data_IF_298873375883
#
_entry.id   IF_298873375883
#
_cell.length_a   1.000
_cell.length_b   1.000
_cell.length_c   1.000
_cell.angle_alpha   90.00
_cell.angle_beta   90.00
_cell.angle_gamma   90.00
#
_symmetry.space_group_name_H-M   'P 1'
#
loop_
_entity.id
_entity.type
_entity.pdbx_description
1 polymer ?
#
# COMPACT_ATOMS: atom_id res chain seq x y z
N UNK A 1 8.19 -42.78 35.88
CA UNK A 1 9.71 -42.97 36.17
C UNK A 1 10.73 -41.39 35.51
N UNK A 2 9.87 -40.99 34.46
CA UNK A 2 10.66 -39.89 33.56
C UNK A 2 11.08 -38.21 34.29
N UNK A 3 10.14 -38.39 35.18
CA UNK A 3 10.11 -36.86 35.99
C UNK A 3 11.12 -36.93 37.40
N UNK A 4 11.61 -38.52 37.77
CA UNK A 4 12.47 -38.05 38.90
C UNK A 4 13.94 -38.52 38.15
N UNK A 5 14.14 -39.28 36.98
CA UNK A 5 15.26 -39.22 36.24
C UNK A 5 15.47 -37.64 35.93
N UNK A 6 14.68 -36.86 35.11
CA UNK A 6 14.80 -35.41 35.18
C UNK A 6 15.16 -34.67 35.95
N UNK A 7 14.65 -34.88 37.61
CA UNK A 7 15.69 -34.12 38.45
C UNK A 7 16.43 -34.77 38.94
N UNK A 8 17.00 -35.62 38.79
CA UNK A 8 18.28 -36.06 39.12
C UNK A 8 18.98 -35.31 37.77
N UNK A 9 19.04 -35.61 36.84
CA UNK A 9 19.74 -34.84 35.60
C UNK A 9 20.17 -33.21 36.07
N UNK A 10 18.66 -32.83 36.27
CA UNK A 10 19.19 -31.19 36.42
C UNK A 10 19.77 -31.18 37.81
N UNK A 11 19.78 -32.15 38.96
CA UNK A 11 20.35 -31.71 40.23
C UNK A 11 21.85 -32.08 40.08
N UNK A 12 22.43 -32.73 38.96
CA UNK A 12 23.38 -33.31 38.72
C UNK A 12 24.42 -32.22 37.78
N UNK A 13 23.88 -31.68 36.90
CA UNK A 13 23.98 -30.31 36.34
C UNK A 13 24.39 -29.09 37.17
N UNK A 14 23.73 -28.59 38.22
CA UNK A 14 24.11 -28.16 39.45
C UNK A 14 25.09 -28.07 40.10
N UNK A 15 25.07 -29.60 40.29
CA UNK A 15 26.47 -29.95 41.17
C UNK A 15 27.76 -29.90 40.15
N UNK A 16 27.83 -30.03 39.27
CA UNK A 16 28.86 -29.31 37.88
C UNK A 16 28.79 -28.12 38.15
N UNK A 17 28.32 -26.89 38.16
CA UNK A 17 28.29 -25.71 38.43
C UNK A 17 28.70 -24.90 39.37
N UNK A 18 28.13 -25.71 40.41
CA UNK A 18 28.84 -25.55 42.22
C UNK A 18 30.11 -25.91 41.99
N UNK A 19 30.96 -27.06 41.29
CA UNK A 19 32.22 -27.78 41.57
C UNK A 19 33.10 -27.11 40.19
N UNK A 20 32.25 -25.91 39.44
CA UNK A 20 33.26 -25.39 38.58
C UNK A 20 33.67 -26.79 37.58
N UNK A 21 33.03 -28.13 36.96
CA UNK A 21 33.08 -28.90 36.30
C UNK A 21 33.48 -28.36 34.83
N UNK A 22 32.22 -27.93 34.29
CA UNK A 22 32.01 -27.31 33.13
C UNK A 22 31.62 -25.50 33.12
N UNK A 23 31.84 -24.88 32.03
CA UNK A 23 31.57 -23.32 32.46
C UNK A 23 30.31 -23.36 32.43
N UNK A 24 29.88 -21.86 32.86
CA UNK A 24 28.49 -21.23 33.11
C UNK A 24 27.64 -21.48 32.42
N UNK A 25 28.02 -20.85 31.33
CA UNK A 25 26.95 -20.61 29.99
C UNK A 25 26.48 -22.64 29.04
N UNK A 26 27.21 -23.52 29.77
CA UNK A 26 27.12 -24.85 29.15
C UNK A 26 26.06 -25.31 30.08
N UNK A 27 26.08 -25.41 31.58
CA UNK A 27 25.04 -25.27 32.03
C UNK A 27 23.57 -24.54 32.11
N UNK A 28 23.92 -23.88 31.59
CA UNK A 28 22.48 -22.84 31.50
C UNK A 28 22.06 -23.12 30.31
N UNK A 29 22.23 -23.97 29.10
CA UNK A 29 21.95 -24.26 27.66
C UNK A 29 21.16 -25.70 28.09
N UNK A 30 22.20 -26.10 29.45
CA UNK A 30 21.21 -27.79 29.53
C UNK A 30 19.97 -27.97 30.08
N UNK A 31 20.09 -26.75 31.06
CA UNK A 31 19.08 -26.99 32.02
C UNK A 31 17.81 -26.23 31.33
N UNK A 32 18.50 -25.18 30.29
CA UNK A 32 17.26 -24.66 29.04
C UNK A 32 16.62 -25.83 28.20
N UNK A 33 17.38 -27.08 28.33
CA UNK A 33 17.06 -28.16 27.35
C UNK A 33 16.19 -28.92 28.33
N UNK A 34 16.42 -29.02 29.80
CA UNK A 34 15.27 -29.40 30.37
C UNK A 34 14.25 -28.81 31.05
N UNK A 35 13.85 -27.30 31.10
CA UNK A 35 12.60 -26.79 31.28
C UNK A 35 11.63 -26.59 30.73
N UNK A 36 11.17 -27.26 30.86
CA UNK A 36 9.97 -28.02 29.89
C UNK A 36 8.81 -26.96 29.82
N UNK A 37 9.17 -25.66 30.06
CA UNK A 37 8.51 -23.91 30.16
C UNK A 37 9.40 -23.66 29.05
N UNK A 38 9.87 -23.71 28.54
CA UNK A 38 11.13 -22.23 28.24
C UNK A 38 11.11 -22.01 26.52
N UNK A 39 9.70 -23.28 25.92
CA UNK A 39 9.69 -23.09 24.28
C UNK A 39 8.39 -23.49 24.39
N UNK A 40 7.48 -22.05 24.77
CA UNK A 40 6.79 -21.69 23.59
C UNK A 40 6.44 -20.27 22.98
N UNK A 41 7.61 -19.53 22.80
CA UNK A 41 8.10 -18.88 22.39
C UNK A 41 8.42 -18.80 21.05
N UNK A 42 7.60 -19.45 20.27
CA UNK A 42 7.85 -19.54 18.94
C UNK A 42 6.27 -18.67 17.83
N UNK A 43 6.50 -17.38 17.64
CA UNK A 43 5.88 -16.60 17.20
C UNK A 43 5.64 -17.32 15.49
N UNK A 44 4.31 -18.31 15.56
CA UNK A 44 3.74 -18.10 13.96
C UNK A 44 2.50 -18.57 14.27
N UNK A 45 1.94 -18.37 13.32
CA UNK A 45 0.26 -19.12 12.70
C UNK A 45 -0.63 -18.88 14.29
N UNK A 46 -1.80 -18.25 13.55
CA UNK A 46 -2.99 -17.92 14.79
C UNK A 46 -3.96 -19.24 15.15
N UNK A 47 -3.09 -19.67 16.50
CA UNK A 47 -3.91 -20.76 17.12
C UNK A 47 -5.14 -20.83 17.64
N UNK A 48 -5.77 -21.79 17.50
CA UNK A 48 -7.18 -21.35 17.97
C UNK A 48 -7.87 -21.46 19.11
N UNK A 49 -6.71 -21.18 19.86
CA UNK A 49 -6.25 -21.00 21.60
C UNK A 49 -6.78 -19.61 21.79
N UNK A 50 -6.36 -19.21 20.92
CA UNK A 50 -6.67 -17.34 21.34
C UNK A 50 -8.07 -16.81 20.74
N UNK A 51 -8.40 -17.48 19.97
CA UNK A 51 -10.10 -17.35 19.95
C UNK A 51 -10.84 -17.83 21.67
N UNK A 52 -10.63 -18.86 22.27
CA UNK A 52 -11.03 -18.96 23.47
C UNK A 52 -10.73 -17.88 24.78
N UNK A 53 -9.89 -17.04 24.75
CA UNK A 53 -9.72 -15.91 25.21
C UNK A 53 -10.39 -14.69 24.37
N UNK A 54 -10.97 -14.90 23.87
CA UNK A 54 -12.10 -13.92 23.21
C UNK A 54 -12.58 -12.67 23.80
N UNK A 55 -11.60 -12.07 23.98
CA UNK A 55 -12.39 -10.32 24.28
C UNK A 55 -13.51 -9.76 23.98
N UNK A 56 -14.80 -9.95 24.70
CA UNK A 56 -16.17 -9.68 23.85
C UNK A 56 -16.36 -8.37 23.11
N UNK A 57 -15.68 -7.27 23.63
CA UNK A 57 -15.07 -6.31 22.49
C UNK A 57 -14.97 -6.39 21.29
N UNK A 58 -13.43 -7.49 21.04
CA UNK A 58 -13.16 -7.64 19.81
C UNK A 58 -14.11 -8.71 19.27
N UNK A 59 -14.70 -9.14 19.87
CA UNK A 59 -15.68 -10.21 19.51
C UNK A 59 -17.18 -9.25 18.46
N UNK A 60 -17.44 -8.45 19.45
CA UNK A 60 -18.82 -7.59 19.38
C UNK A 60 -18.19 -6.47 18.16
N UNK A 61 -16.86 -6.04 18.39
CA UNK A 61 -16.60 -4.89 17.07
C UNK A 61 -16.14 -6.27 15.50
N UNK A 62 -15.63 -6.94 15.93
CA UNK A 62 -15.84 -7.91 14.18
C UNK A 62 -17.15 -8.13 14.41
N UNK A 63 -18.52 -8.66 15.12
CA UNK A 63 -19.42 -8.96 14.35
C UNK A 63 -20.55 -7.56 14.30
N UNK A 64 -20.28 -6.49 14.68
CA UNK A 64 -20.62 -4.94 14.37
C UNK A 64 -19.74 -5.13 12.83
N UNK A 65 -18.67 -5.02 12.63
CA UNK A 65 -18.05 -4.72 11.24
C UNK A 65 -19.22 -5.64 10.30
N UNK A 66 -19.07 -6.59 10.15
CA UNK A 66 -19.37 -7.93 9.53
C UNK A 66 -21.18 -7.59 9.06
N UNK A 67 -21.76 -6.79 10.11
CA UNK A 67 -23.11 -6.48 10.18
C UNK A 67 -23.29 -5.18 10.05
N UNK A 68 -22.25 -4.44 9.39
CA UNK A 68 -22.40 -2.90 8.74
C UNK A 68 -22.32 -3.26 7.56
N UNK A 69 -21.14 -4.22 7.08
CA UNK A 69 -21.30 -4.68 5.74
C UNK A 69 -21.87 -5.37 4.98
N UNK A 70 -22.82 -6.07 5.53
CA UNK A 70 -24.09 -6.25 5.26
C UNK A 70 -25.36 -5.31 5.08
N UNK A 71 -25.32 -4.70 6.02
CA UNK A 71 -26.11 -3.60 5.93
C UNK A 71 -26.00 -2.12 5.02
N UNK A 72 -24.57 -2.41 4.38
CA UNK A 72 -24.48 -1.17 3.43
C UNK A 72 -24.79 -2.43 1.97
N UNK A 73 -24.69 -3.49 2.14
CA UNK A 73 -24.39 -4.29 0.97
C UNK A 73 -25.88 -4.30 0.60
N UNK A 74 -27.07 -4.36 1.47
CA UNK A 74 -28.45 -4.78 1.28
C UNK A 74 -29.21 -3.34 1.26
N UNK A 75 -28.73 -2.09 1.53
CA UNK A 75 -29.23 -0.91 2.06
C UNK A 75 -28.85 -0.10 0.58
N UNK A 76 -27.53 -0.45 0.05
CA UNK A 76 -26.79 0.82 -0.43
C UNK A 76 -27.81 0.53 -2.03
N UNK A 77 -28.13 -0.43 -2.81
CA UNK A 77 -29.14 -0.59 -3.91
C UNK A 77 -30.35 -0.08 -3.70
N UNK A 78 -31.09 0.16 -2.29
CA UNK A 78 -32.27 0.55 -2.43
C UNK A 78 -32.39 2.50 -2.59
N UNK A 79 -31.31 2.88 -1.78
CA UNK A 79 -31.08 4.36 -1.71
C UNK A 79 -31.21 5.04 -3.35
N UNK A 80 -31.62 6.26 -3.06
CA UNK A 80 -31.41 7.12 -4.75
C UNK A 80 -29.85 7.18 -4.58
N UNK A 81 -29.39 7.76 -5.71
CA UNK A 81 -27.72 8.06 -6.43
C UNK A 81 -27.38 9.20 -5.13
N UNK A 82 -28.49 10.15 -4.81
CA UNK A 82 -27.58 11.04 -3.67
C UNK A 82 -27.65 11.18 -2.43
N UNK A 83 -28.13 9.95 -2.11
CA UNK A 83 -28.06 9.03 -0.12
C UNK A 83 -26.74 8.12 -0.90
N UNK A 84 -26.75 7.52 -2.01
CA UNK A 84 -25.53 6.47 -1.95
C UNK A 84 -24.05 7.33 -2.08
N UNK A 85 -24.27 8.25 -2.91
CA UNK A 85 -23.00 9.23 -2.68
C UNK A 85 -22.50 9.51 -1.80
N UNK A 86 -23.58 10.76 -0.86
CA UNK A 86 -23.83 11.04 0.40
C UNK A 86 -23.04 9.90 1.21
N UNK A 87 -23.86 8.71 1.41
CA UNK A 87 -23.19 7.62 2.30
C UNK A 87 -21.42 7.13 1.75
N UNK A 88 -21.37 7.19 0.68
CA UNK A 88 -19.58 6.89 0.62
C UNK A 88 -18.84 8.10 0.95
N UNK A 89 -18.78 9.53 0.39
CA UNK A 89 -18.46 10.77 1.23
C UNK A 89 -17.97 10.69 2.60
N UNK A 90 -19.57 10.25 3.29
CA UNK A 90 -19.79 10.02 4.74
C UNK A 90 -18.18 8.90 5.24
N UNK A 91 -18.58 7.25 4.39
CA UNK A 91 -17.69 6.65 4.78
C UNK A 91 -15.87 7.32 4.74
N UNK A 92 -16.26 7.42 3.49
CA UNK A 92 -14.64 7.88 2.98
C UNK A 92 -14.15 9.21 3.93
N UNK A 93 -14.90 10.00 4.27
CA UNK A 93 -13.97 11.17 5.47
C UNK A 93 -14.45 10.43 6.71
N UNK A 94 -14.80 9.36 7.43
CA UNK A 94 -14.81 8.78 8.31
C UNK A 94 -13.34 8.05 8.40
N UNK A 95 -13.33 7.38 7.42
CA UNK A 95 -11.93 6.46 6.99
C UNK A 95 -10.77 7.48 6.82
N UNK A 96 -10.89 8.42 6.13
CA UNK A 96 -9.81 9.50 6.38
C UNK A 96 -9.66 10.01 7.37
N UNK A 97 -10.62 10.83 7.87
CA UNK A 97 -10.58 11.33 9.71
C UNK A 97 -10.03 10.65 10.51
N UNK A 98 -10.34 9.25 10.81
CA UNK A 98 -9.84 8.43 11.58
C UNK A 98 -8.57 7.72 11.43
N UNK A 99 -8.08 7.57 9.94
CA UNK A 99 -6.74 7.33 9.87
C UNK A 99 -5.85 8.78 9.91
N UNK A 100 -6.56 10.00 10.09
CA UNK A 100 -5.27 10.98 10.23
C UNK A 100 -5.59 10.92 12.09
N UNK A 101 -6.54 10.74 12.72
CA UNK A 101 -6.73 10.62 14.33
C UNK A 101 -5.74 9.72 14.59
N UNK A 102 -5.65 8.45 14.07
CA UNK A 102 -4.96 7.15 14.67
C UNK A 102 -3.51 7.06 14.16
N UNK A 103 -2.89 8.75 13.57
CA UNK A 103 -1.56 8.76 13.70
C UNK A 103 -0.50 9.13 14.60
N UNK A 104 -1.44 9.68 15.40
CA UNK A 104 -0.75 10.26 16.74
C UNK A 104 -0.70 9.40 18.13
N UNK A 105 -1.53 8.44 18.04
CA UNK A 105 -1.47 7.97 19.02
C UNK A 105 -1.08 5.95 18.81
N UNK A 106 -0.37 5.71 20.03
CA UNK A 106 0.68 4.37 19.68
C UNK A 106 0.43 3.32 20.11
N UNK A 107 -1.74 2.81 19.93
CA UNK A 107 -2.11 1.88 19.49
C UNK A 107 -2.53 1.42 18.44
N UNK A 108 -2.25 2.46 17.12
CA UNK A 108 -2.86 2.52 15.88
C UNK A 108 -1.33 2.64 14.97
N UNK A 109 -0.11 3.44 15.45
CA UNK A 109 0.96 3.73 14.74
C UNK A 109 1.29 4.12 13.65
N UNK A 110 1.94 4.60 12.97
CA UNK A 110 2.05 5.42 11.49
C UNK A 110 1.18 4.23 10.76
N UNK A 111 1.12 3.32 10.54
CA UNK A 111 0.91 1.88 9.55
C UNK A 111 -0.81 1.51 9.91
N UNK A 112 -1.23 1.86 10.85
CA UNK A 112 -2.88 1.43 10.99
C UNK A 112 -3.41 3.06 10.40
N UNK A 113 -2.88 4.02 10.36
CA UNK A 113 -3.54 5.44 9.64
C UNK A 113 -3.41 5.44 8.49
N UNK A 114 -1.89 4.34 7.80
CA UNK A 114 -2.26 4.10 6.10
C UNK A 114 -2.93 3.65 5.93
N UNK A 115 -3.42 2.09 6.18
CA UNK A 115 -4.11 1.40 6.36
C UNK A 115 -5.66 1.76 6.21
N UNK A 116 -6.09 2.27 6.74
CA UNK A 116 -7.44 3.71 6.71
C UNK A 116 -7.53 4.56 5.73
N UNK A 117 -6.30 4.83 5.43
CA UNK A 117 -6.59 5.97 4.17
C UNK A 117 -6.64 5.30 3.03
N UNK A 118 -5.84 3.59 2.96
CA UNK A 118 -6.42 2.62 1.59
C UNK A 118 -7.39 2.06 1.70
N UNK A 119 -8.24 1.77 2.56
CA UNK A 119 -9.61 1.18 2.98
C UNK A 119 -10.89 2.35 2.29
N UNK A 120 -10.53 3.88 2.89
CA UNK A 120 -11.43 4.90 1.92
C UNK A 120 -11.20 5.15 0.79
N UNK A 121 -9.90 4.93 0.38
CA UNK A 121 -9.38 4.98 -1.06
C UNK A 121 -10.05 3.52 -2.15
N UNK A 122 -10.15 2.56 -1.34
CA UNK A 122 -10.86 1.23 -1.88
C UNK A 122 -12.49 1.35 -1.67
N UNK A 123 -13.22 1.69 -0.51
CA UNK A 123 -14.03 2.37 -0.40
C UNK A 123 -14.77 3.20 -1.37
N UNK A 124 -14.11 4.40 -1.81
CA UNK A 124 -14.39 5.47 -2.87
C UNK A 124 -14.73 4.88 -4.38
N UNK A 125 -13.59 4.05 -4.66
CA UNK A 125 -13.48 3.48 -5.89
C UNK A 125 -14.29 2.24 -6.21
N UNK A 126 -14.74 1.26 -4.97
CA UNK A 126 -15.34 0.39 -4.99
C UNK A 126 -16.66 0.76 -4.74
N UNK A 127 -17.41 1.51 -3.78
CA UNK A 127 -18.99 1.64 -4.03
C UNK A 127 -19.05 2.87 -5.15
N UNK A 128 -18.22 3.66 -5.51
CA UNK A 128 -18.69 4.14 -6.36
C UNK A 128 -18.90 4.00 -8.18
N UNK A 129 -18.39 2.72 -8.41
CA UNK A 129 -18.25 1.92 -9.07
C UNK A 129 -19.65 0.85 -9.32
N UNK A 130 -19.45 0.34 -7.97
CA UNK A 130 -20.97 0.14 -8.11
C UNK A 130 -21.95 0.69 -8.08
N UNK A 131 -22.27 2.44 -7.68
CA UNK A 131 -22.88 2.86 -7.39
C UNK A 131 -23.51 3.37 -9.01
N UNK A 132 -22.37 3.28 -10.00
CA UNK A 132 -22.62 3.62 -11.52
C UNK A 132 -23.47 2.42 -11.86
N UNK A 133 -23.27 1.63 -11.58
CA UNK A 133 -23.43 -0.16 -12.23
C UNK A 133 -25.23 -0.03 -11.55
N UNK A 134 -25.29 0.43 -10.24
CA UNK A 134 -26.42 0.24 -9.84
C UNK A 134 -27.53 1.30 -10.22
N UNK A 135 -27.27 2.53 -11.19
CA UNK A 135 -27.70 3.54 -11.63
C UNK A 135 -28.28 3.50 -13.16
N UNK A 136 -27.34 3.07 -13.70
CA UNK A 136 -27.50 2.44 -15.08
C UNK A 136 -26.80 3.36 -15.78
N UNK A 137 -25.58 4.20 -15.36
CA UNK A 137 -24.70 5.56 -15.61
C UNK A 137 -24.33 4.61 -16.93
N UNK A 138 -24.34 5.79 -18.02
CA UNK A 138 -22.88 5.27 -19.17
C UNK A 138 -21.73 4.60 -18.43
N UNK A 139 -21.09 3.40 -18.24
CA UNK A 139 -19.93 3.20 -17.95
C UNK A 139 -18.68 3.67 -18.40
N UNK A 140 -18.45 3.92 -19.79
CA UNK A 140 -17.18 4.48 -20.14
C UNK A 140 -17.29 5.39 -19.05
N UNK A 141 -18.02 6.40 -19.50
CA UNK A 141 -18.25 8.24 -19.06
C UNK A 141 -18.20 8.57 -17.84
N UNK A 142 -18.90 7.38 -16.90
CA UNK A 142 -19.07 7.68 -15.65
C UNK A 142 -18.23 7.06 -14.95
N UNK A 143 -17.07 5.46 -15.48
CA UNK A 143 -16.19 5.90 -15.04
C UNK A 143 -14.82 6.30 -14.83
N UNK A 144 -15.16 7.13 -16.04
CA UNK A 144 -14.09 8.33 -16.08
C UNK A 144 -13.67 9.43 -15.02
N UNK A 145 -15.22 9.80 -14.72
CA UNK A 145 -15.62 10.52 -13.71
C UNK A 145 -15.36 10.55 -12.55
N UNK A 146 -15.55 8.98 -12.11
CA UNK A 146 -15.39 8.17 -11.04
C UNK A 146 -13.38 8.47 -10.94
N UNK A 147 -12.98 8.07 -11.87
CA UNK A 147 -11.57 8.08 -11.64
C UNK A 147 -11.07 9.54 -11.44
N UNK A 148 -11.62 10.73 -12.43
CA UNK A 148 -11.19 11.92 -12.17
C UNK A 148 -11.38 12.51 -10.69
N UNK A 149 -12.74 12.04 -9.97
CA UNK A 149 -13.35 12.14 -8.54
C UNK A 149 -12.09 11.88 -7.85
N UNK A 150 -11.84 10.38 -8.28
CA UNK A 150 -10.68 9.71 -7.32
C UNK A 150 -9.25 10.80 -7.27
N UNK A 151 -8.80 10.81 -8.65
CA UNK A 151 -7.63 11.97 -8.26
C UNK A 151 -7.74 13.25 -7.80
N UNK A 152 -8.55 13.78 -7.71
CA UNK A 152 -8.96 14.96 -7.16
C UNK A 152 -8.90 14.77 -5.62
N UNK A 153 -9.95 14.08 -5.09
CA UNK A 153 -10.11 13.86 -3.90
C UNK A 153 -8.45 12.91 -3.27
N UNK A 154 -7.62 12.23 -3.91
CA UNK A 154 -6.47 12.04 -3.55
C UNK A 154 -4.96 12.74 -3.45
N UNK A 155 -5.27 13.74 -4.47
CA UNK A 155 -4.45 14.60 -4.55
C UNK A 155 -4.61 15.78 -3.40
N UNK A 156 -6.12 16.14 -3.01
CA UNK A 156 -6.25 17.43 -2.11
C UNK A 156 -5.72 16.85 -0.88
N UNK A 157 -6.53 15.68 -0.69
CA UNK A 157 -6.10 14.98 0.82
C UNK A 157 -4.54 14.29 1.24
N UNK A 158 -4.09 13.87 -0.20
CA UNK A 158 -2.44 13.79 0.00
C UNK A 158 -1.63 15.05 0.15
N UNK A 159 -1.85 16.14 -0.08
CA UNK A 159 -1.60 17.43 -0.24
C UNK A 159 -1.74 17.94 1.52
N UNK A 160 -3.42 17.59 2.17
CA UNK A 160 -3.36 18.16 3.60
C UNK A 160 -2.52 16.77 4.57
N UNK A 161 -2.58 15.92 4.03
CA UNK A 161 -2.15 14.83 4.88
C UNK A 161 -1.05 14.46 4.55
N UNK A 162 0.05 14.21 5.34
CA UNK A 162 1.17 13.58 4.68
C UNK A 162 1.83 11.92 4.64
N UNK A 163 0.64 11.67 3.71
CA UNK A 163 0.71 10.18 3.20
C UNK A 163 1.23 10.14 1.66
N UNK A 164 2.29 10.01 1.37
CA UNK A 164 3.11 9.92 0.46
C UNK A 164 2.22 9.26 -0.74
N UNK A 165 2.06 7.98 -0.57
CA UNK A 165 1.32 6.94 -0.94
C UNK A 165 0.04 7.45 -1.68
N UNK A 166 -0.79 8.37 -0.48
CA UNK A 166 -2.56 8.76 -1.45
C UNK A 166 -2.36 9.70 -2.72
N UNK A 167 -1.28 10.61 -2.49
CA UNK A 167 -0.54 11.70 -3.34
C UNK A 167 0.02 10.77 -4.41
N UNK A 168 0.58 9.79 -4.76
CA UNK A 168 1.56 8.79 -5.78
C UNK A 168 0.04 8.30 -6.23
N UNK A 169 -1.12 8.02 -5.84
CA UNK A 169 -2.44 7.04 -6.11
C UNK A 169 -2.76 8.28 -7.02
N UNK A 170 -3.01 9.40 -6.29
CA UNK A 170 -4.03 10.69 -7.28
C UNK A 170 -3.09 10.95 -8.51
N UNK A 171 -1.86 11.08 -8.83
CA UNK A 171 -0.78 11.26 -9.95
C UNK A 171 -1.48 9.71 -10.78
N UNK A 172 -1.46 8.74 -10.29
CA UNK A 172 -1.47 7.17 -10.82
C UNK A 172 -3.16 7.71 -11.76
N UNK A 173 -4.12 8.03 -11.08
CA UNK A 173 -5.41 8.56 -11.56
C UNK A 173 -5.50 9.40 -12.88
N UNK A 174 -4.57 10.32 -12.67
CA UNK A 174 -4.18 11.59 -13.77
C UNK A 174 -3.58 11.07 -14.90
N UNK A 175 -2.76 9.69 -14.41
CA UNK A 175 -1.85 9.14 -15.32
C UNK A 175 -2.89 8.40 -16.26
N UNK A 176 -4.16 8.36 -16.00
CA UNK A 176 -4.64 6.90 -16.56
C UNK A 176 -5.97 7.84 -17.29
N UNK A 177 -6.54 9.06 -16.63
CA UNK A 177 -7.10 9.57 -17.37
C UNK A 177 -6.73 10.08 -18.53
N UNK A 178 -5.19 10.19 -18.62
CA UNK A 178 -4.57 11.43 -19.36
C UNK A 178 -4.50 10.07 -20.52
N UNK A 179 -3.36 9.08 -20.27
CA UNK A 179 -3.82 7.92 -20.97
C UNK A 179 -5.31 7.68 -21.77
N UNK A 180 -6.43 7.84 -21.51
CA UNK A 180 -7.22 7.25 -21.90
C UNK A 180 -7.78 8.30 -22.74
N UNK A 181 -7.98 9.58 -22.42
CA UNK A 181 -7.97 10.55 -23.25
C UNK A 181 -7.31 10.82 -24.64
N UNK A 182 -6.16 10.53 -24.80
CA UNK A 182 -4.87 10.74 -25.66
C UNK A 182 -5.23 9.52 -26.50
N UNK A 183 -5.99 8.25 -25.77
CA UNK A 183 -6.12 7.20 -26.44
C UNK A 183 -7.04 7.37 -27.36
N UNK A 184 -8.20 7.76 -27.40
CA UNK A 184 -9.65 8.34 -27.57
C UNK A 184 -9.09 9.33 -29.16
N UNK A 185 -8.10 10.48 -28.80
CA UNK A 185 -8.35 11.69 -29.48
C UNK A 185 -7.34 10.73 -30.80
N UNK A 186 -6.22 10.12 -30.16
CA UNK A 186 -5.23 9.03 -31.57
C UNK A 186 -5.45 7.81 -31.11
N UNK A 187 -6.05 7.03 -31.91
CA UNK A 187 -6.36 5.76 -31.54
C UNK A 187 -4.90 5.40 -32.24
N UNK A 188 -4.73 5.16 -33.72
CA UNK A 188 -3.34 4.95 -34.57
C UNK A 188 -2.58 5.71 -34.14
N UNK A 189 -1.79 6.09 -32.98
CA UNK A 189 -0.75 6.21 -32.36
C UNK A 189 0.17 5.88 -32.86
N UNK A 190 1.82 5.92 -33.75
CA UNK A 190 2.57 5.09 -33.50
C UNK A 190 3.31 4.57 -32.35
N UNK A 191 4.30 3.92 -32.26
CA UNK A 191 5.29 3.81 -30.71
C UNK A 191 6.11 4.73 -30.74
N UNK A 192 6.74 5.94 -31.76
CA UNK A 192 7.62 6.97 -31.05
C UNK A 192 6.38 8.77 -31.05
N UNK A 193 5.59 8.09 -31.34
CA UNK A 193 4.45 8.90 -30.77
C UNK A 193 3.73 9.22 -28.81
N UNK A 194 4.16 7.74 -28.95
CA UNK A 194 4.19 7.55 -27.80
C UNK A 194 5.17 8.29 -26.38
N UNK A 195 6.43 8.01 -27.37
CA UNK A 195 7.82 8.39 -26.81
C UNK A 195 7.39 9.86 -26.43
N UNK A 196 6.96 10.60 -27.23
CA UNK A 196 6.72 12.19 -27.47
C UNK A 196 6.07 12.28 -26.64
N UNK A 197 5.12 11.95 -25.98
CA UNK A 197 4.10 12.41 -25.39
C UNK A 197 4.84 12.13 -24.10
N UNK A 198 4.96 10.90 -23.35
CA UNK A 198 5.14 10.48 -22.00
C UNK A 198 6.63 11.26 -21.51
N UNK A 199 7.97 10.50 -22.56
CA UNK A 199 8.72 10.87 -21.70
C UNK A 199 8.94 12.34 -21.45
N UNK A 200 8.73 13.26 -22.20
CA UNK A 200 8.32 14.94 -21.45
C UNK A 200 7.99 15.11 -20.21
N UNK A 201 6.58 14.37 -19.98
CA UNK A 201 5.86 14.50 -19.22
C UNK A 201 7.14 13.72 -17.58
N UNK A 202 7.62 12.66 -17.90
CA UNK A 202 8.62 11.85 -16.80
C UNK A 202 9.85 12.66 -16.89
N UNK A 203 10.49 13.66 -18.06
CA UNK A 203 11.31 14.48 -17.64
C UNK A 203 11.21 15.60 -16.65
N UNK A 204 9.76 16.18 -17.16
CA UNK A 204 8.97 17.61 -16.28
C UNK A 204 9.16 16.94 -15.05
N UNK A 205 8.28 15.89 -14.72
CA UNK A 205 8.33 15.50 -12.77
C UNK A 205 9.56 15.11 -12.00
N UNK A 206 10.51 14.53 -12.84
CA UNK A 206 12.01 14.57 -12.67
C UNK A 206 12.45 15.56 -12.13
N UNK A 207 12.18 16.59 -13.06
CA UNK A 207 13.20 18.41 -12.65
C UNK A 207 12.40 18.78 -11.54
N UNK A 208 10.61 18.95 -11.56
CA UNK A 208 9.94 18.99 -10.53
C UNK A 208 10.26 18.69 -8.96
N UNK A 209 10.50 17.13 -8.89
CA UNK A 209 11.16 16.58 -7.76
C UNK A 209 12.49 17.38 -7.36
N UNK A 210 13.21 17.92 -8.27
CA UNK A 210 14.68 19.26 -7.73
C UNK A 210 13.75 20.18 -7.76
N UNK A 211 12.86 20.79 -8.12
CA UNK A 211 13.11 22.03 -7.72
C UNK A 211 12.12 22.07 -6.26
N UNK A 212 11.57 20.59 -5.72
CA UNK A 212 10.82 20.43 -4.97
C UNK A 212 11.06 20.45 -3.72
N UNK A 213 12.29 19.53 -4.22
CA UNK A 213 12.88 18.96 -2.99
C UNK A 213 13.77 20.88 -2.08
N UNK A 214 14.25 21.66 -2.92
CA UNK A 214 14.13 23.01 -2.34
C UNK A 214 13.11 23.79 -1.59
N UNK A 215 11.84 23.94 -1.94
CA UNK A 215 10.78 24.60 -1.63
C UNK A 215 9.42 23.92 -0.98
N UNK A 216 9.39 22.50 -1.57
CA UNK A 216 8.85 21.62 -0.45
C UNK A 216 8.85 20.56 -0.78
N UNK A 217 9.87 20.04 -0.04
CA UNK A 217 10.58 18.71 0.50
C UNK A 217 10.14 17.22 0.35
N UNK A 218 9.00 17.34 1.11
CA UNK A 218 7.59 16.89 1.11
C UNK A 218 6.79 15.84 -0.13
N UNK A 219 6.96 16.69 -1.20
CA UNK A 219 6.61 15.96 -2.41
C UNK A 219 7.76 15.52 -3.26
N UNK A 220 8.97 15.75 -3.22
CA UNK A 220 10.33 15.57 -3.65
C UNK A 220 10.15 14.31 -4.20
N UNK A 221 9.92 13.27 -2.93
CA UNK A 221 9.82 11.93 -3.39
C UNK A 221 8.61 11.75 -4.44
N UNK A 222 7.55 12.49 -3.65
CA UNK A 222 6.37 11.83 -5.20
C UNK A 222 6.71 11.81 -6.27
N UNK A 223 7.21 13.11 -6.45
CA UNK A 223 7.27 13.55 -7.86
C UNK A 223 8.34 12.58 -8.76
N UNK A 224 9.66 11.88 -8.02
CA UNK A 224 10.42 11.75 -8.43
C UNK A 224 9.94 9.98 -9.20
N UNK A 225 9.10 9.51 -8.08
CA UNK A 225 7.73 8.20 -8.02
C UNK A 225 7.49 8.43 -9.57
N UNK A 226 6.40 9.58 -9.25
CA UNK A 226 5.74 9.77 -10.76
C UNK A 226 6.03 9.66 -11.70
N UNK A 227 7.64 10.66 -12.20
CA UNK A 227 8.39 10.73 -13.03
C UNK A 227 9.00 9.28 -13.50
N UNK A 228 9.39 8.33 -12.85
CA UNK A 228 10.08 7.19 -12.94
C UNK A 228 8.89 6.51 -13.54
N UNK A 229 7.57 6.37 -12.55
CA UNK A 229 6.47 5.73 -13.48
C UNK A 229 6.07 5.93 -14.80
N UNK A 230 6.30 7.35 -15.07
CA UNK A 230 5.83 8.13 -16.19
C UNK A 230 6.99 7.31 -17.61
N UNK A 231 8.55 7.26 -17.11
CA UNK A 231 9.56 6.80 -17.94
C UNK A 231 9.08 5.60 -18.72
N UNK A 232 8.26 4.75 -18.34
CA UNK A 232 8.12 3.65 -18.88
C UNK A 232 6.73 3.60 -19.26
N UNK A 233 5.80 4.43 -19.50
CA UNK A 233 4.04 4.76 -19.67
C UNK A 233 3.84 4.29 -21.20
N UNK A 234 5.17 5.14 -22.27
CA UNK A 234 5.08 4.45 -23.50
C UNK A 234 4.64 3.07 -23.97
N UNK A 235 5.26 2.04 -23.13
CA UNK A 235 5.25 1.07 -23.46
C UNK A 235 4.47 0.04 -22.99
N UNK A 236 4.17 0.89 -21.47
CA UNK A 236 2.71 0.16 -21.25
C UNK A 236 1.36 0.52 -21.41
N UNK A 237 1.43 1.87 -22.35
CA UNK A 237 0.49 2.04 -22.84
C UNK A 237 0.36 1.39 -24.12
N UNK A 238 1.03 1.00 -24.95
CA UNK A 238 1.23 0.32 -26.23
C UNK A 238 0.70 -0.45 -25.95
N UNK A 239 1.50 -1.60 -24.88
CA UNK A 239 0.80 -3.07 -24.49
C UNK A 239 -0.55 -3.46 -23.79
N UNK A 240 -0.67 -2.31 -22.97
CA UNK A 240 -1.51 -2.96 -21.91
C UNK A 240 -3.08 -2.20 -22.33
N UNK A 241 -3.05 -0.82 -23.06
CA UNK A 241 -4.18 -0.02 -23.03
C UNK A 241 -4.36 -0.33 -24.87
N UNK A 242 -3.67 -0.10 -25.59
CA UNK A 242 -3.41 -0.25 -26.85
C UNK A 242 -4.23 -1.63 -27.49
N UNK A 243 -3.14 -2.97 -26.69
CA UNK A 243 -2.97 -4.06 -27.02
C UNK A 243 -2.55 -3.98 -28.14
N UNK A 244 -1.72 -3.20 -28.43
CA UNK A 244 -0.49 -3.06 -30.16
C UNK A 244 0.82 -4.37 -29.51
N UNK A 245 1.11 -5.01 -30.60
CA UNK A 245 2.30 -5.81 -30.96
C UNK A 245 3.56 -5.26 -31.17
N UNK A 246 3.81 -4.91 -30.68
CA UNK A 246 5.01 -3.78 -31.09
C UNK A 246 6.23 -4.77 -31.29
N UNK A 247 6.59 -5.25 -32.54
CA UNK A 247 8.11 -6.07 -32.48
C UNK A 247 9.58 -5.38 -31.38
N UNK A 248 9.95 -6.73 -30.36
CA UNK A 248 10.80 -5.68 -29.73
C UNK A 248 10.71 -4.93 -28.72
N UNK A 249 9.19 -4.87 -28.13
CA UNK A 249 8.67 -4.49 -26.88
C UNK A 249 9.87 -4.88 -25.49
N UNK A 250 10.04 -5.86 -25.56
CA UNK A 250 10.51 -6.10 -24.46
C UNK A 250 11.94 -5.85 -24.21
N UNK A 251 12.80 -5.68 -25.51
CA UNK A 251 14.25 -5.57 -25.76
C UNK A 251 14.44 -3.40 -25.56
N UNK A 252 13.04 -3.16 -25.47
CA UNK A 252 13.24 -1.72 -25.35
C UNK A 252 12.53 -1.24 -24.01
N UNK A 253 11.98 -2.38 -23.73
CA UNK A 253 11.78 -2.07 -22.04
C UNK A 253 12.69 -2.42 -21.22
N UNK A 254 13.58 -3.48 -21.47
CA UNK A 254 15.32 -3.93 -21.18
C UNK A 254 16.30 -3.02 -21.10
N UNK A 255 15.72 -2.09 -22.70
CA UNK A 255 17.06 -1.15 -22.88
C UNK A 255 16.63 -0.12 -22.11
N UNK A 256 15.65 0.37 -21.59
CA UNK A 256 15.03 1.67 -21.12
C UNK A 256 15.58 1.41 -19.49
N UNK A 257 15.22 0.11 -19.01
CA UNK A 257 15.64 -0.16 -17.55
C UNK A 257 17.09 -0.06 -17.85
N UNK A 258 18.04 -0.95 -18.25
CA UNK A 258 19.37 -0.26 -18.37
C UNK A 258 20.10 0.67 -18.54
N UNK A 259 19.40 1.90 -19.27
CA UNK A 259 19.44 3.44 -19.47
C UNK A 259 18.92 3.91 -17.97
N UNK A 260 18.04 3.59 -17.08
CA UNK A 260 17.46 4.18 -15.96
C UNK A 260 18.37 3.53 -15.01
N UNK A 261 18.56 2.69 -14.80
CA UNK A 261 19.88 1.97 -14.02
C UNK A 261 21.11 2.63 -14.18
N UNK A 262 21.38 2.92 -15.30
CA UNK A 262 22.44 3.50 -15.43
C UNK A 262 22.98 5.25 -14.72
N UNK A 263 21.69 6.22 -15.07
CA UNK A 263 21.14 7.44 -14.82
C UNK A 263 21.01 7.37 -13.27
N UNK A 264 20.46 6.57 -12.88
CA UNK A 264 19.89 6.12 -11.11
C UNK A 264 21.79 6.35 -10.30
N UNK A 265 21.92 5.01 -11.01
CA UNK A 265 23.34 4.72 -10.44
C UNK A 265 24.60 6.34 -11.03
N UNK A 266 24.47 6.76 -11.67
CA UNK A 266 25.70 8.06 -12.15
C UNK A 266 25.25 9.44 -10.89
N UNK A 267 23.78 9.39 -11.03
CA UNK A 267 23.60 10.74 -10.43
C UNK A 267 22.86 10.27 -8.93
N UNK A 268 22.97 9.00 -8.45
CA UNK A 268 22.89 8.53 -7.08
C UNK A 268 23.21 9.42 -5.66
N UNK A 269 24.44 10.26 -6.02
CA UNK A 269 24.21 11.32 -4.81
C UNK A 269 23.62 12.36 -4.77
N UNK A 270 22.82 12.73 -5.78
CA UNK A 270 21.80 13.88 -6.36
C UNK A 270 20.26 13.03 -5.71
N UNK A 271 20.15 12.27 -6.54
CA UNK A 271 18.67 12.12 -6.36
C UNK A 271 18.63 11.52 -5.26
N UNK A 272 19.70 10.62 -4.50
CA UNK A 272 18.68 10.22 -3.23
C UNK A 272 18.65 11.62 -2.03
N UNK A 273 19.42 12.54 -2.10
CA UNK A 273 19.41 13.93 -1.24
C UNK A 273 18.10 14.12 -1.58
N UNK A 274 17.86 14.21 -2.76
CA UNK A 274 16.29 14.79 -3.17
C UNK A 274 15.27 13.90 -2.17
N UNK A 275 15.68 12.72 -2.48
CA UNK A 275 14.21 12.12 -1.90
C UNK A 275 14.32 11.28 -0.49
N UNK A 276 15.62 11.48 0.17
CA UNK A 276 15.79 11.22 1.45
C UNK A 276 15.29 12.09 2.55
N UNK A 277 14.36 12.91 2.72
CA UNK A 277 13.58 13.56 3.33
C UNK A 277 12.42 13.13 4.38
#
# INVERSE_FOLDING_TARGET
MEREKKRVIIMEIENWRKGKLLPEHYCDFLLNLYDDEATQTQKSTLSVTELKKGNFKLWALSFISVALIFLIGFYFPILDWPFQAAAIAALVSFCYGLGTYARGRAWMGGMGGQMLYAIGSIVLLGLGAWMIRLNGWQEPMAMLGLIAVCAVVWLAVGMIVPSGLLHYCGWGALILLYAKFFGQMNPAASWPMLQLLWVPLSMLLLWLSWLAHHKAKRFASIYFAVGITLWFMPELDDLLLRQNTTDGIILYILGKLALAFIFLFVWRKKWIAWVSV
#
